data_IF_687636655599
#
_entry.id   IF_687636655599
#
_cell.length_a   1.000
_cell.length_b   1.000
_cell.length_c   1.000
_cell.angle_alpha   90.00
_cell.angle_beta   90.00
_cell.angle_gamma   90.00
#
_symmetry.space_group_name_H-M   'P 1'
#
loop_
_entity.id
_entity.type
_entity.pdbx_description
1 polymer ?
#
# COMPACT_ATOMS: atom_id res chain seq x y z
N UNK A 1 -3.90 -3.04 10.33
CA UNK A 1 -3.35 -3.73 9.32
C UNK A 1 -1.81 -3.45 9.19
N UNK A 2 -0.64 -4.45 8.49
CA UNK A 2 0.37 -4.22 8.44
C UNK A 2 0.82 -4.15 7.09
N UNK A 3 1.84 -3.17 6.49
CA UNK A 3 2.38 -2.14 5.46
C UNK A 3 2.30 -3.32 4.71
N UNK A 4 3.05 -4.92 5.03
CA UNK A 4 2.65 -5.87 3.94
C UNK A 4 1.31 -6.59 3.26
N UNK A 5 0.38 -6.14 3.91
CA UNK A 5 -0.35 -6.25 3.50
C UNK A 5 -1.79 -5.58 3.03
N UNK A 6 -0.76 -3.91 3.13
CA UNK A 6 -1.66 -3.45 2.04
C UNK A 6 -0.72 -3.34 0.73
N UNK A 7 0.93 -3.48 0.84
CA UNK A 7 1.46 -3.19 -0.49
C UNK A 7 0.31 -4.32 -1.44
N UNK A 8 0.63 -5.49 -0.55
CA UNK A 8 0.08 -6.68 -1.48
C UNK A 8 -1.65 -6.70 -1.77
N UNK A 9 -3.04 -6.35 -0.83
CA UNK A 9 -3.70 -5.92 -1.51
C UNK A 9 -4.05 -4.72 -2.64
N UNK A 10 -3.37 -4.42 -2.35
CA UNK A 10 -3.17 -3.02 -3.62
C UNK A 10 -2.57 -3.28 -4.82
N UNK A 11 -1.72 -4.50 -4.84
CA UNK A 11 -0.65 -5.12 -5.89
C UNK A 11 -2.19 -5.81 -6.61
N UNK A 12 -2.25 -6.71 -6.08
CA UNK A 12 -3.24 -7.84 -6.48
C UNK A 12 -4.52 -7.05 -6.46
N UNK A 13 -5.29 -6.06 -6.02
CA UNK A 13 -6.35 -5.93 -6.40
C UNK A 13 -7.84 -6.60 -5.59
N UNK A 14 -7.18 -7.08 -4.38
CA UNK A 14 -7.93 -8.56 -3.59
C UNK A 14 -7.88 -8.21 -2.30
N UNK A 15 -9.29 -8.34 -1.34
CA UNK A 15 -9.37 -8.20 -0.34
C UNK A 15 -8.48 -9.01 0.60
N UNK A 16 -8.47 -8.18 1.66
CA UNK A 16 -7.70 -8.94 2.94
C UNK A 16 -7.98 -10.67 3.56
N UNK A 17 -8.62 -10.77 3.15
CA UNK A 17 -9.12 -12.11 3.16
C UNK A 17 -8.97 -13.18 2.35
N UNK A 18 -8.61 -12.70 0.90
CA UNK A 18 -8.74 -13.08 0.08
C UNK A 18 -6.29 -14.07 0.43
N UNK A 19 -5.98 -13.01 0.56
CA UNK A 19 -4.88 -13.22 1.31
C UNK A 19 -4.62 -14.57 1.86
N UNK A 20 -5.45 -14.53 3.35
CA UNK A 20 -5.46 -15.68 4.12
C UNK A 20 -6.02 -17.22 3.31
N UNK A 21 -6.82 -17.21 2.32
CA UNK A 21 -8.28 -18.20 2.05
C UNK A 21 -7.15 -18.86 0.98
N UNK A 22 -5.58 -18.43 0.29
CA UNK A 22 -4.99 -19.44 -0.54
C UNK A 22 -3.68 -18.98 -0.45
N UNK A 23 -2.72 -19.47 -0.94
CA UNK A 23 -1.11 -19.22 -0.85
C UNK A 23 -1.37 -18.65 -2.09
N UNK A 24 -0.84 -16.71 -1.91
CA UNK A 24 -0.91 -16.07 -3.18
C UNK A 24 0.27 -15.84 -3.67
N UNK A 25 0.58 -16.34 -5.11
CA UNK A 25 1.88 -16.92 -5.97
C UNK A 25 1.55 -14.97 -7.21
N UNK A 26 2.77 -14.17 -6.48
CA UNK A 26 3.21 -13.16 -7.21
C UNK A 26 4.22 -13.50 -8.56
N UNK A 27 3.50 -12.98 -9.73
CA UNK A 27 4.30 -12.88 -11.02
C UNK A 27 5.67 -12.38 -11.13
N UNK A 28 6.33 -12.51 -11.82
CA UNK A 28 7.72 -11.58 -12.11
C UNK A 28 7.28 -10.10 -12.12
N UNK A 29 6.56 -9.77 -13.09
CA UNK A 29 5.80 -8.25 -13.12
C UNK A 29 5.77 -7.86 -12.00
N UNK A 30 4.73 -8.52 -10.79
CA UNK A 30 4.01 -7.72 -9.45
C UNK A 30 5.36 -8.00 -8.21
N UNK A 31 6.39 -9.28 -8.48
CA UNK A 31 7.37 -8.97 -7.43
C UNK A 31 8.15 -7.73 -7.81
N UNK A 32 8.66 -7.82 -8.89
CA UNK A 32 9.35 -6.41 -9.43
C UNK A 32 8.85 -5.46 -8.65
N UNK A 33 7.24 -5.05 -9.16
CA UNK A 33 7.15 -3.93 -8.57
C UNK A 33 6.48 -3.93 -7.35
N UNK A 34 6.73 -4.58 -6.41
CA UNK A 34 6.86 -5.29 -5.16
C UNK A 34 7.74 -4.63 -4.48
N UNK A 35 9.01 -4.91 -5.18
CA UNK A 35 10.45 -4.75 -4.25
C UNK A 35 10.72 -3.47 -4.97
N UNK A 36 10.34 -2.41 -6.11
CA UNK A 36 10.38 -1.30 -6.26
C UNK A 36 10.09 -0.57 -5.13
N UNK A 37 8.70 -1.23 -5.05
CA UNK A 37 7.59 -0.25 -3.71
C UNK A 37 8.61 -0.50 -2.25
N UNK A 38 8.99 -1.42 -2.27
CA UNK A 38 9.84 -1.32 -0.92
C UNK A 38 11.34 -1.06 -1.07
N UNK A 39 12.00 -0.35 -2.56
CA UNK A 39 13.05 0.31 -2.30
C UNK A 39 12.92 1.68 -2.02
N UNK A 40 12.09 1.92 -2.37
CA UNK A 40 11.23 3.59 -2.18
C UNK A 40 10.83 3.76 -0.93
N UNK A 41 10.51 2.62 -0.20
CA UNK A 41 10.33 3.06 1.23
C UNK A 41 11.14 2.49 2.02
N UNK A 42 12.14 1.95 1.60
CA UNK A 42 13.18 1.82 2.55
C UNK A 42 14.49 3.00 2.14
N UNK A 43 13.65 3.81 1.16
CA UNK A 43 14.41 5.43 1.07
C UNK A 43 13.75 6.70 1.51
N UNK A 44 12.97 5.85 2.68
CA UNK A 44 12.23 7.08 3.45
C UNK A 44 11.04 7.43 2.96
N UNK A 45 10.44 7.06 1.87
CA UNK A 45 8.94 7.62 0.98
C UNK A 45 7.91 6.48 1.91
N UNK A 46 7.01 7.85 2.29
CA UNK A 46 5.60 7.09 2.98
C UNK A 46 5.41 6.38 2.13
N UNK A 47 4.86 4.82 2.41
CA UNK A 47 3.76 3.98 1.89
C UNK A 47 2.01 4.48 1.21
N UNK A 48 1.90 5.65 1.77
CA UNK A 48 0.97 6.15 1.60
C UNK A 48 1.11 6.39 -0.30
N UNK A 49 1.97 7.73 -0.34
CA UNK A 49 2.24 7.79 -1.72
C UNK A 49 3.09 6.82 -2.68
N UNK A 50 3.38 5.76 -2.14
CA UNK A 50 3.54 4.52 -2.94
C UNK A 50 2.65 3.85 -3.32
N UNK A 51 1.57 3.71 -2.44
CA UNK A 51 0.18 3.08 -2.87
C UNK A 51 -0.71 4.21 -3.53
N UNK A 52 -0.71 5.20 -3.71
CA UNK A 52 -1.02 6.48 -4.22
C UNK A 52 -2.63 6.61 -3.63
N UNK A 53 -2.68 6.03 -2.49
CA UNK A 53 -4.17 6.23 -1.66
C UNK A 53 -3.87 6.15 -0.01
N UNK A 54 -4.75 6.66 0.76
CA UNK A 54 -4.32 6.75 2.61
C UNK A 54 -5.84 6.51 2.77
N UNK A 55 -6.43 5.84 3.82
CA UNK A 55 -7.34 5.09 4.54
C UNK A 55 -7.58 6.38 5.53
N UNK A 56 -8.38 7.17 5.45
CA UNK A 56 -8.60 8.47 6.87
C UNK A 56 -10.27 8.74 6.69
N UNK A 57 -10.35 8.34 7.73
CA UNK A 57 -11.64 8.00 8.47
C UNK A 57 -13.00 7.42 8.05
N UNK A 58 -12.21 6.27 7.39
CA UNK A 58 -13.25 5.15 6.80
C UNK A 58 -13.41 5.50 5.27
N UNK A 59 -12.67 6.96 5.21
CA UNK A 59 -12.64 7.26 3.53
C UNK A 59 -11.33 6.65 3.13
N UNK A 60 -11.18 6.45 1.65
CA UNK A 60 -9.93 5.54 0.77
C UNK A 60 -9.65 7.04 -0.23
N UNK A 61 -8.60 7.91 0.45
CA UNK A 61 -8.23 9.03 -0.38
C UNK A 61 -7.37 9.25 -1.41
N UNK A 62 -7.73 9.78 -2.23
CA UNK A 62 -6.23 9.22 -3.47
C UNK A 62 -5.12 10.66 -3.04
N UNK A 63 -4.09 9.94 -2.68
CA UNK A 63 -2.86 10.98 -2.32
C UNK A 63 -1.86 10.90 -3.02
N UNK A 64 -0.90 11.81 -3.35
CA UNK A 64 -0.20 12.14 -4.61
C UNK A 64 1.61 12.90 -3.37
N UNK A 65 2.62 12.61 -3.63
CA UNK A 65 3.71 13.45 -3.08
C UNK A 65 3.31 14.92 -3.10
N UNK A 66 2.21 15.36 -3.63
CA UNK A 66 2.05 17.17 -3.82
C UNK A 66 1.29 17.24 -2.62
N UNK A 67 0.62 16.27 -2.16
CA UNK A 67 -0.41 16.75 -0.86
C UNK A 67 0.11 16.17 0.27
N UNK A 68 -0.24 16.53 1.54
CA UNK A 68 0.16 16.23 2.73
C UNK A 68 -0.82 15.14 3.33
N UNK A 69 0.18 13.92 3.91
CA UNK A 69 -0.79 12.68 4.22
C UNK A 69 -1.83 13.50 5.11
N UNK A 70 -2.60 12.75 5.45
CA UNK A 70 -3.96 13.25 6.78
C UNK A 70 -2.94 12.21 7.57
N UNK A 71 -2.82 12.69 8.77
CA UNK A 71 -2.01 12.50 10.14
C UNK A 71 -3.49 12.17 11.19
N UNK A 72 -3.27 11.00 11.80
CA UNK A 72 -4.63 11.22 13.12
C UNK A 72 -4.35 11.86 14.15
N UNK A 73 -3.12 12.27 14.00
CA UNK A 73 -2.52 13.11 15.45
C UNK A 73 -3.54 14.64 15.09
N UNK A 74 -3.96 14.79 14.03
CA UNK A 74 -4.41 16.16 13.97
C UNK A 74 -6.11 15.65 14.17
N UNK A 75 -6.85 14.88 15.04
CA UNK A 75 -7.54 14.66 15.69
C UNK A 75 -7.85 15.63 17.32
#
# INVERSE_FOLDING_TARGET
MTEHEQILTTLLNCRRVDLYASPVVLSEEQQSIYHSILKRRTAGEPLQYLLGSCEFYGLSLKVTPDVLIPRPETE
#
